data_IF_073283757319
#
_entry.id   IF_073283757319
#
_cell.length_a   1.000
_cell.length_b   1.000
_cell.length_c   1.000
_cell.angle_alpha   90.00
_cell.angle_beta   90.00
_cell.angle_gamma   90.00
#
_symmetry.space_group_name_H-M   'P 1'
#
loop_
_entity.id
_entity.type
_entity.pdbx_description
1 polymer ?
#
# COMPACT_ATOMS: atom_id res chain seq x y z
N UNK A 1 -3.75 10.87 -6.14
CA UNK A 1 -2.23 11.38 -4.87
C UNK A 1 -3.03 12.91 -4.37
N UNK A 2 -2.83 12.85 -2.94
CA UNK A 2 -3.03 14.34 -2.64
C UNK A 2 -1.48 14.92 -2.82
N UNK A 3 -1.55 16.05 -2.86
CA UNK A 3 -0.21 16.99 -2.92
C UNK A 3 0.87 16.42 -1.90
N UNK A 4 0.19 16.68 -0.62
CA UNK A 4 0.90 16.40 0.91
C UNK A 4 1.65 14.60 0.91
N UNK A 5 0.74 13.89 0.01
CA UNK A 5 1.76 12.46 0.24
C UNK A 5 3.13 12.99 -0.76
N UNK A 6 3.17 13.55 -2.12
CA UNK A 6 3.86 13.83 -2.74
C UNK A 6 5.06 14.80 -2.46
N UNK A 7 5.07 15.69 -1.42
CA UNK A 7 5.98 16.40 -0.90
C UNK A 7 6.97 15.70 0.43
N UNK A 8 6.19 14.50 0.99
CA UNK A 8 6.39 13.58 1.88
C UNK A 8 7.54 12.66 1.27
N UNK A 9 7.07 11.64 0.25
CA UNK A 9 7.78 11.72 -0.52
C UNK A 9 8.67 11.83 -1.00
N UNK A 10 8.59 13.39 -1.87
CA UNK A 10 10.19 14.39 -1.38
C UNK A 10 11.28 14.78 -1.08
N UNK A 11 10.18 14.52 0.43
CA UNK A 11 11.25 14.93 1.19
C UNK A 11 12.58 13.62 1.73
N UNK A 12 12.51 12.68 1.04
CA UNK A 12 12.91 11.07 1.53
C UNK A 12 13.61 10.60 -0.05
N UNK A 13 14.85 11.46 0.01
CA UNK A 13 15.03 11.00 -1.57
C UNK A 13 16.24 9.70 -1.41
N UNK A 14 16.20 9.22 -0.49
CA UNK A 14 16.82 8.08 -0.04
C UNK A 14 16.19 7.04 0.33
N UNK A 15 15.32 7.15 0.84
CA UNK A 15 14.38 6.07 0.82
C UNK A 15 13.41 5.04 -0.11
N UNK A 16 13.02 3.95 -0.25
CA UNK A 16 13.32 2.79 -0.79
C UNK A 16 11.56 2.94 -0.73
N UNK A 17 10.48 3.30 -1.91
CA UNK A 17 9.25 3.20 -1.89
C UNK A 17 8.79 2.24 -2.31
N UNK A 18 8.12 1.37 -0.67
CA UNK A 18 7.43 0.15 -0.92
C UNK A 18 6.15 0.34 -1.52
N UNK A 19 5.66 -0.94 -1.84
CA UNK A 19 3.94 -0.86 -2.19
C UNK A 19 4.01 -2.15 -2.07
N UNK A 20 2.92 -2.90 -1.18
CA UNK A 20 2.10 -4.26 -1.12
C UNK A 20 1.45 -4.58 -2.30
N UNK A 21 1.88 -5.83 -2.80
CA UNK A 21 1.44 -6.26 -4.13
C UNK A 21 -0.59 -6.22 -3.75
N UNK A 22 -1.12 -6.40 -2.98
CA UNK A 22 -2.60 -6.24 -2.95
C UNK A 22 -3.29 -5.46 -2.92
N UNK A 23 -2.70 -3.80 -2.76
CA UNK A 23 -2.73 -2.79 -3.48
C UNK A 23 -3.46 -2.79 -4.87
N UNK A 24 -2.31 -3.35 -5.56
CA UNK A 24 -2.51 -3.41 -7.10
C UNK A 24 -3.70 -4.05 -7.36
N UNK A 25 -4.21 -5.33 -6.83
CA UNK A 25 -5.76 -5.83 -6.45
C UNK A 25 -6.76 -5.30 -6.67
N UNK A 26 -6.56 -4.70 -5.54
CA UNK A 26 -7.47 -3.28 -5.30
C UNK A 26 -7.85 -2.09 -6.03
N UNK A 27 -6.90 -1.82 -6.59
CA UNK A 27 -6.88 -0.94 -7.78
C UNK A 27 -7.10 -1.71 -8.78
N UNK A 28 -6.93 -2.83 -9.20
CA UNK A 28 -7.61 -3.37 -10.34
C UNK A 28 -9.24 -3.70 -10.29
N UNK A 29 -9.55 -3.97 -9.28
CA UNK A 29 -10.89 -4.14 -9.05
C UNK A 29 -11.74 -3.21 -8.98
N UNK A 30 -11.07 -1.99 -8.51
CA UNK A 30 -11.80 -0.78 -8.77
C UNK A 30 -11.87 -0.87 -9.84
N UNK A 31 -10.64 -0.83 -10.89
CA UNK A 31 -11.14 -0.33 -12.38
C UNK A 31 -11.84 -0.89 -12.85
N UNK A 32 -12.08 -2.59 -12.92
CA UNK A 32 -13.07 -3.46 -13.30
C UNK A 32 -14.33 -2.91 -12.81
N UNK A 33 -15.04 -2.28 -11.90
CA UNK A 33 -15.79 -1.96 -11.07
C UNK A 33 -16.61 -0.33 -11.86
N UNK A 34 -15.43 0.30 -12.98
CA UNK A 34 -15.53 1.64 -12.91
C UNK A 34 -15.10 1.99 -11.67
N UNK A 35 -15.09 2.35 -10.90
CA UNK A 35 -15.10 3.24 -9.62
C UNK A 35 -13.69 4.04 -9.95
N UNK A 36 -12.71 3.38 -10.69
CA UNK A 36 -11.05 4.29 -10.67
C UNK A 36 -11.16 4.24 -12.36
N UNK A 37 -10.85 5.10 -12.25
CA UNK A 37 -10.37 5.56 -14.34
C UNK A 37 -8.62 5.77 -13.74
N UNK A 38 -8.14 4.55 -14.45
CA UNK A 38 -6.48 4.46 -14.81
C UNK A 38 -6.03 5.15 -16.09
N UNK A 39 -6.96 5.80 -17.09
CA UNK A 39 -6.45 6.53 -18.31
C UNK A 39 -6.05 5.50 -19.33
N UNK A 40 -6.37 4.62 -18.95
CA UNK A 40 -4.91 3.19 -19.61
C UNK A 40 -5.67 1.54 -18.99
N UNK A 41 -5.06 0.47 -19.68
CA UNK A 41 -5.44 -0.68 -19.26
C UNK A 41 -4.53 -0.84 -18.29
N UNK A 42 -5.51 -1.92 -17.51
CA UNK A 42 -4.38 -2.67 -16.26
C UNK A 42 -3.00 -2.86 -16.67
N UNK A 43 -2.88 -3.58 -17.57
CA UNK A 43 -1.52 -3.55 -17.68
C UNK A 43 -0.35 -2.74 -18.10
N UNK A 44 -1.00 -2.04 -18.95
CA UNK A 44 -0.22 -0.38 -19.69
C UNK A 44 0.10 0.24 -17.70
N UNK A 45 -0.86 0.31 -16.98
CA UNK A 45 -0.98 1.18 -15.68
C UNK A 45 0.58 0.39 -15.04
N UNK A 46 0.15 -1.24 -14.75
CA UNK A 46 1.20 -1.95 -13.72
C UNK A 46 2.73 -1.41 -15.05
N UNK A 47 3.23 -1.51 -16.02
CA UNK A 47 4.16 -1.17 -16.65
C UNK A 47 4.89 0.18 -16.51
N UNK A 48 3.82 1.14 -16.10
CA UNK A 48 4.04 2.43 -15.62
C UNK A 48 5.01 2.00 -14.67
N UNK A 49 4.34 1.66 -13.46
CA UNK A 49 4.78 1.52 -11.96
C UNK A 49 5.80 0.58 -11.83
N UNK A 50 6.32 -0.30 -12.61
CA UNK A 50 7.37 -1.25 -12.73
C UNK A 50 8.56 -0.48 -13.16
N UNK A 51 8.56 0.54 -14.14
CA UNK A 51 9.13 1.52 -14.71
C UNK A 51 10.11 2.70 -13.79
N UNK A 52 8.97 2.40 -12.82
CA UNK A 52 8.82 4.00 -11.29
C UNK A 52 10.53 3.46 -10.85
N UNK A 53 11.43 4.32 -11.26
CA UNK A 53 12.69 3.98 -10.09
C UNK A 53 12.23 3.95 -8.76
N UNK A 54 13.14 3.22 -7.91
CA UNK A 54 12.88 3.36 -6.46
C UNK A 54 11.88 3.09 -5.65
N UNK A 55 11.12 2.43 -6.69
CA UNK A 55 9.63 1.39 -6.02
C UNK A 55 9.74 0.03 -5.77
N UNK A 56 9.53 -0.30 -5.26
CA UNK A 56 9.92 -1.89 -4.97
C UNK A 56 8.44 -2.41 -5.16
N UNK A 57 7.98 -3.12 -5.41
CA UNK A 57 6.62 -3.89 -4.93
C UNK A 57 6.79 -5.50 -4.01
N UNK A 58 6.36 -5.37 -3.29
CA UNK A 58 6.30 -6.49 -2.08
C UNK A 58 5.59 -7.34 -2.44
N UNK A 59 5.44 -8.63 -2.42
CA UNK A 59 4.40 -9.62 -2.93
C UNK A 59 3.71 -9.93 -0.74
N UNK A 60 2.83 -10.49 -1.59
CA UNK A 60 1.91 -11.57 -0.20
C UNK A 60 2.12 -12.47 -0.25
N UNK A 61 3.43 -12.56 0.96
CA UNK A 61 3.43 -14.29 0.92
C UNK A 61 2.95 -14.74 2.18
N UNK A 62 3.75 -16.24 2.76
CA UNK A 62 3.11 -16.75 4.14
C UNK A 62 3.13 -16.13 5.30
N UNK A 63 4.55 -15.47 5.33
CA UNK A 63 4.82 -14.82 6.42
C UNK A 63 3.95 -13.72 6.75
N UNK A 64 3.63 -13.06 5.93
CA UNK A 64 1.94 -11.95 5.64
C UNK A 64 1.39 -12.52 6.02
N UNK A 65 0.71 -13.66 5.91
CA UNK A 65 -0.55 -14.33 5.77
C UNK A 65 -0.71 -14.22 7.39
N UNK A 66 0.66 -15.32 8.32
CA UNK A 66 0.68 -15.48 9.58
C UNK A 66 0.72 -14.25 10.26
N UNK A 67 1.46 -12.83 9.68
CA UNK A 67 1.07 -11.91 10.75
C UNK A 67 -1.02 -11.32 10.75
N UNK A 68 -0.97 -11.59 9.18
CA UNK A 68 -2.53 -10.92 9.23
C UNK A 68 -3.10 -11.82 10.48
N UNK A 69 -2.98 -13.08 10.28
CA UNK A 69 -4.44 -13.48 11.16
C UNK A 69 -3.40 -13.42 12.72
N UNK A 70 -2.58 -13.16 13.42
CA UNK A 70 -2.37 -12.91 14.28
C UNK A 70 -2.47 -11.82 14.89
N UNK A 71 -2.58 -10.83 13.68
CA UNK A 71 -3.16 -9.54 13.93
C UNK A 71 -4.64 -9.06 15.10
N UNK A 72 -4.66 -9.11 16.10
CA UNK A 72 -5.16 -8.60 17.24
C UNK A 72 -6.03 -6.98 17.04
N UNK A 73 -6.47 -6.63 15.74
CA UNK A 73 -6.99 -5.15 15.10
C UNK A 73 -8.33 -5.85 15.00
N UNK A 74 -9.31 -5.19 15.57
CA UNK A 74 -10.84 -5.28 14.89
C UNK A 74 -11.29 -4.78 13.55
N UNK A 75 -10.58 -4.20 13.00
CA UNK A 75 -10.90 -3.65 11.42
C UNK A 75 -11.14 -4.58 11.08
N UNK A 76 -11.79 -4.63 10.08
CA UNK A 76 -12.68 -5.47 9.18
C UNK A 76 -12.10 -5.51 7.77
N UNK A 77 -11.52 -4.34 6.96
CA UNK A 77 -11.02 -4.43 5.54
C UNK A 77 -9.83 -5.50 5.48
N UNK A 78 -10.00 -6.35 4.87
CA UNK A 78 -8.91 -7.45 4.73
C UNK A 78 -7.74 -6.54 3.64
N UNK A 79 -8.36 -5.95 2.96
CA UNK A 79 -7.26 -5.10 2.28
C UNK A 79 -5.83 -4.24 3.19
N UNK A 80 -7.05 -3.58 3.84
CA UNK A 80 -5.63 -2.73 5.25
C UNK A 80 -5.09 -3.39 5.91
N UNK A 81 -5.87 -5.07 6.39
CA UNK A 81 -5.31 -5.93 7.35
C UNK A 81 -3.64 -6.02 6.70
N UNK A 82 -3.69 -6.81 5.55
CA UNK A 82 -2.68 -6.96 4.36
C UNK A 82 -1.48 -5.86 4.47
N UNK A 83 -2.33 -4.77 4.33
CA UNK A 83 -1.31 -3.41 4.20
C UNK A 83 -0.81 -3.50 5.53
N UNK A 84 -1.13 -3.52 6.14
CA UNK A 84 -0.58 -3.01 8.40
C UNK A 84 0.49 -4.21 7.93
N UNK A 85 0.18 -5.41 7.74
CA UNK A 85 0.95 -6.81 8.51
C UNK A 85 2.21 -6.96 7.44
N UNK A 86 2.22 -6.33 6.69
CA UNK A 86 3.34 -6.05 5.67
C UNK A 86 4.22 -5.11 6.18
N UNK A 87 3.68 -4.02 6.50
CA UNK A 87 4.25 -2.79 6.97
C UNK A 87 5.07 -3.10 8.46
N UNK A 88 4.55 -3.64 8.71
CA UNK A 88 4.92 -4.36 10.20
C UNK A 88 6.29 -5.14 9.73
N UNK A 89 5.97 -6.51 8.80
CA UNK A 89 7.13 -7.63 8.49
C UNK A 89 7.75 -6.88 7.64
N UNK A 90 7.96 -5.69 7.22
CA UNK A 90 9.07 -4.96 6.89
C UNK A 90 9.60 -4.21 7.55
N UNK A 91 9.26 -3.40 9.04
CA UNK A 91 9.53 -2.51 9.86
C UNK A 91 9.02 -1.18 9.08
N UNK A 92 8.13 -1.57 7.77
CA UNK A 92 7.81 0.15 6.82
C UNK A 92 7.42 1.37 7.54
N UNK A 93 7.38 2.49 6.86
CA UNK A 93 6.69 3.28 7.47
C UNK A 93 5.41 3.79 6.46
N UNK A 94 4.44 3.25 6.75
CA UNK A 94 3.06 3.16 6.12
C UNK A 94 2.68 5.30 5.85
N UNK A 95 2.22 5.10 4.46
CA UNK A 95 1.47 6.50 4.41
C UNK A 95 0.35 6.31 4.24
N UNK A 96 -0.46 7.01 5.04
CA UNK A 96 -2.13 6.23 4.99
C UNK A 96 -2.99 7.63 5.80
N UNK A 97 -3.85 8.50 4.88
CA UNK A 97 -4.92 9.03 5.41
C UNK A 97 -6.07 8.81 6.60
N UNK A 98 -6.20 7.30 6.60
CA UNK A 98 -6.98 6.25 7.75
C UNK A 98 -7.24 6.23 9.03
N UNK A 99 -7.74 6.91 9.49
CA UNK A 99 -7.57 7.16 11.05
C UNK A 99 -7.38 5.62 12.02
N UNK A 100 -8.25 5.02 11.57
CA UNK A 100 -8.45 3.64 12.40
C UNK A 100 -7.02 2.82 11.88
N UNK A 101 -6.03 3.38 11.15
CA UNK A 101 -5.21 2.76 10.68
C UNK A 101 -4.41 3.18 11.49
N UNK A 102 -4.03 4.62 11.71
CA UNK A 102 -2.71 5.81 12.63
C UNK A 102 -3.21 5.09 13.58
N UNK A 103 -4.09 4.75 14.18
CA UNK A 103 -4.47 4.70 15.60
C UNK A 103 -3.95 3.21 15.96
N UNK A 104 -4.08 2.80 14.76
CA UNK A 104 -2.87 0.97 15.55
C UNK A 104 -1.94 1.51 15.22
N UNK A 105 -0.86 0.93 13.73
CA UNK A 105 -0.07 1.25 13.57
C UNK A 105 0.87 2.01 13.81
N UNK A 106 1.71 2.88 14.76
CA UNK A 106 2.01 3.79 15.18
C UNK A 106 2.97 4.54 14.51
N UNK A 107 4.00 3.74 13.39
CA UNK A 107 4.64 3.85 12.63
C UNK A 107 3.52 4.29 10.92
N UNK A 108 3.03 4.98 11.15
CA UNK A 108 2.31 6.22 10.31
C UNK A 108 2.23 7.21 9.73
N UNK A 109 2.26 7.63 8.59
CA UNK A 109 2.42 9.27 8.53
C UNK A 109 1.25 9.64 7.38
N UNK A 110 0.60 10.82 7.50
CA UNK A 110 0.29 11.14 6.20
C UNK A 110 0.45 12.66 5.97
#
# INVERSE_FOLDING_TARGET
>A
MSRVARSRLATVQDTPLLVSAVSFWEIGLKAQRGQLDLGDTFNGFMTRIESMSGLSILPVDLAIWRQVLALEWDHRDPVDRIIVATAMQHHATLVSSDRVIRAFYSQTVW
#
